data_IF_492544262655
#
_entry.id   IF_492544262655
#
_cell.length_a   1.000
_cell.length_b   1.000
_cell.length_c   1.000
_cell.angle_alpha   90.00
_cell.angle_beta   90.00
_cell.angle_gamma   90.00
#
_symmetry.space_group_name_H-M   'P 1'
#
loop_
_entity.id
_entity.type
_entity.pdbx_description
1 polymer ?
#
# COMPACT_ATOMS: atom_id res chain seq x y z
N UNK A 1 -17.01 4.06 -3.97
CA UNK A 1 -16.58 2.58 -4.24
C UNK A 1 -15.88 2.33 -3.16
N UNK A 2 -15.77 1.12 -3.02
CA UNK A 2 -14.63 1.03 -2.54
C UNK A 2 -13.30 0.41 -2.33
N UNK A 3 -12.55 1.87 -2.98
CA UNK A 3 -11.30 1.32 -3.56
C UNK A 3 -9.78 1.05 -2.68
N UNK A 4 -9.18 0.02 -3.35
CA UNK A 4 -7.76 -0.34 -2.51
C UNK A 4 -6.73 -0.34 -3.99
N UNK A 5 -5.82 0.26 -3.54
CA UNK A 5 -4.74 0.31 -4.61
C UNK A 5 -3.47 -1.03 -4.15
N UNK A 6 -3.22 -1.54 -5.35
CA UNK A 6 -2.36 -2.94 -5.45
C UNK A 6 -1.40 -2.50 -5.86
N UNK A 7 -0.25 -2.05 -5.39
CA UNK A 7 1.47 -2.37 -6.27
C UNK A 7 2.11 -3.40 -6.25
N UNK A 8 2.41 -4.39 -7.48
CA UNK A 8 3.38 -4.67 -7.35
C UNK A 8 5.25 -4.16 -7.92
N UNK A 9 5.36 -5.27 -6.69
CA UNK A 9 6.99 -4.82 -6.68
C UNK A 9 7.82 -5.86 -7.21
N UNK A 10 8.91 -5.84 -7.88
CA UNK A 10 9.78 -7.25 -8.31
C UNK A 10 10.61 -7.98 -7.31
N UNK A 11 10.39 -8.62 -7.13
CA UNK A 11 11.55 -9.54 -6.40
C UNK A 11 13.04 -9.08 -6.63
N UNK A 12 12.68 -9.01 -7.78
CA UNK A 12 14.96 -8.52 -8.32
C UNK A 12 15.72 -8.16 -7.29
N UNK A 13 15.62 -7.45 -6.47
CA UNK A 13 16.64 -7.11 -5.44
C UNK A 13 15.83 -6.41 -4.52
N UNK A 14 15.93 -7.69 -3.31
CA UNK A 14 15.52 -7.22 -1.99
C UNK A 14 14.92 -5.75 -1.24
N UNK A 15 16.14 -5.41 -1.84
CA UNK A 15 16.51 -3.58 -1.34
C UNK A 15 15.54 -2.45 -2.63
N UNK A 16 15.45 -3.48 -3.55
CA UNK A 16 14.38 -2.06 -4.62
C UNK A 16 13.14 -2.28 -4.52
N UNK A 17 12.90 -3.67 -3.91
CA UNK A 17 11.37 -4.00 -3.05
C UNK A 17 11.24 -2.95 -1.80
N UNK A 18 11.72 -3.13 -1.30
CA UNK A 18 12.19 -2.07 0.39
C UNK A 18 11.57 -0.98 -0.21
N UNK A 19 12.22 -0.42 -1.19
CA UNK A 19 12.28 1.22 -1.47
C UNK A 19 11.57 1.22 -2.39
N UNK A 20 10.79 0.79 -3.39
CA UNK A 20 9.62 1.14 -3.89
C UNK A 20 8.02 0.96 -2.67
N UNK A 21 7.77 -0.19 -1.95
CA UNK A 21 7.65 0.25 -0.58
C UNK A 21 7.52 1.24 0.27
N UNK A 22 8.74 1.76 0.61
CA UNK A 22 9.04 3.24 1.30
C UNK A 22 8.41 3.61 0.78
N UNK A 23 8.63 4.21 -0.81
CA UNK A 23 8.46 5.39 -1.25
C UNK A 23 6.87 5.32 -1.56
N UNK A 24 6.14 4.54 -2.12
CA UNK A 24 4.96 4.14 -1.81
C UNK A 24 3.75 4.46 -0.74
N UNK A 25 4.43 4.30 0.66
CA UNK A 25 3.97 4.57 1.84
C UNK A 25 4.04 6.23 1.96
N UNK A 26 5.68 6.88 1.76
CA UNK A 26 5.71 7.96 2.13
C UNK A 26 5.04 8.91 1.49
N UNK A 27 4.95 8.89 -0.15
CA UNK A 27 4.45 9.56 -0.90
C UNK A 27 3.03 9.75 -0.82
N UNK A 28 2.41 8.73 -0.57
CA UNK A 28 0.56 8.48 0.03
C UNK A 28 0.35 8.99 0.91
N UNK A 29 0.85 9.20 2.38
CA UNK A 29 0.69 9.84 3.77
C UNK A 29 0.67 10.95 3.35
N UNK A 30 1.81 11.48 2.54
CA UNK A 30 2.19 13.30 2.85
C UNK A 30 1.36 13.55 1.37
N UNK A 31 0.43 13.45 0.41
CA UNK A 31 -0.25 13.77 -0.44
C UNK A 31 -1.53 13.80 0.43
N UNK A 32 -2.12 12.37 1.12
CA UNK A 32 -2.98 12.76 2.16
C UNK A 32 -2.94 14.34 2.99
N UNK A 33 -2.00 14.47 3.42
CA UNK A 33 -1.97 15.06 4.85
C UNK A 33 -1.90 16.61 3.73
N UNK A 34 -1.12 16.65 2.63
CA UNK A 34 -1.16 18.29 1.69
C UNK A 34 -2.58 18.44 1.46
N UNK A 35 -2.97 17.44 0.83
CA UNK A 35 -4.41 17.47 0.54
C UNK A 35 -6.16 17.74 1.62
N UNK A 36 -5.68 17.85 3.07
CA UNK A 36 -6.26 17.73 3.68
C UNK A 36 -7.50 16.31 4.07
N UNK A 37 -7.06 15.35 3.23
CA UNK A 37 -8.01 13.80 3.25
C UNK A 37 -7.50 13.03 4.09
N UNK A 38 -8.57 12.07 4.46
CA UNK A 38 -8.55 10.97 5.37
C UNK A 38 -7.29 10.48 5.62
N UNK A 39 -6.20 10.28 6.12
CA UNK A 39 -5.21 9.90 6.75
C UNK A 39 -5.17 8.32 7.18
N UNK A 40 -6.56 7.74 7.41
CA UNK A 40 -6.62 6.49 7.89
C UNK A 40 -6.35 5.34 7.11
N UNK A 41 -5.16 5.39 7.11
CA UNK A 41 -5.03 4.32 5.69
C UNK A 41 -4.43 3.12 6.12
N UNK A 42 -4.51 1.76 5.78
CA UNK A 42 -3.88 0.63 6.36
C UNK A 42 -3.03 0.30 5.12
N UNK A 43 -1.87 -0.37 5.64
CA UNK A 43 -0.72 -1.37 4.24
C UNK A 43 -0.56 -2.38 4.88
N UNK A 44 -0.39 -3.62 4.12
CA UNK A 44 0.44 -4.25 4.27
C UNK A 44 1.39 -5.07 3.57
N UNK A 45 2.36 -5.97 3.16
CA UNK A 45 3.14 -6.49 2.52
C UNK A 45 2.88 -7.88 2.26
N UNK A 46 2.84 -8.52 1.00
CA UNK A 46 3.04 -9.90 0.99
C UNK A 46 3.64 -10.51 -0.31
N UNK A 47 3.98 -11.59 -0.09
CA UNK A 47 4.06 -12.35 -1.21
C UNK A 47 3.09 -12.77 -2.09
N UNK A 48 3.46 -11.98 -3.43
CA UNK A 48 2.27 -12.31 -4.43
C UNK A 48 2.64 -13.54 -5.46
N UNK A 49 3.57 -13.57 -6.04
CA UNK A 49 4.11 -14.41 -6.83
C UNK A 49 5.49 -15.00 -6.57
N UNK A 50 6.24 -15.27 -7.38
CA UNK A 50 7.41 -16.33 -7.20
C UNK A 50 8.49 -14.61 -7.82
N UNK A 51 8.17 -13.96 -8.35
CA UNK A 51 8.58 -12.42 -8.69
C UNK A 51 8.08 -11.51 -8.52
N UNK A 52 7.01 -11.60 -7.95
CA UNK A 52 6.44 -10.09 -6.91
C UNK A 52 6.38 -10.06 -5.45
N UNK A 53 6.47 -8.95 -5.09
CA UNK A 53 6.08 -8.71 -3.92
C UNK A 53 4.29 -8.22 -4.27
N UNK A 54 3.67 -7.94 -3.20
CA UNK A 54 2.83 -7.14 -3.28
C UNK A 54 2.45 -6.14 -2.19
N UNK A 55 2.63 -4.71 -2.18
CA UNK A 55 1.41 -3.73 -1.19
C UNK A 55 0.09 -3.52 -1.68
N UNK A 56 -0.70 -3.85 -0.68
CA UNK A 56 -1.99 -2.72 -0.26
C UNK A 56 -2.26 -2.22 0.02
N UNK A 57 -2.47 -0.87 -0.16
CA UNK A 57 -2.88 0.24 0.29
C UNK A 57 -4.54 0.47 0.51
N UNK A 58 -5.30 0.39 1.60
CA UNK A 58 -6.91 0.64 1.78
C UNK A 58 -7.22 1.40 2.85
N UNK A 59 -8.39 2.40 2.76
CA UNK A 59 -8.80 2.92 4.10
C UNK A 59 -9.54 2.33 4.93
N UNK A 60 -8.95 2.30 6.40
CA UNK A 60 -9.54 1.86 7.75
C UNK A 60 -10.67 1.29 7.20
N UNK A 61 -11.65 2.43 6.93
CA UNK A 61 -13.26 2.06 6.93
C UNK A 61 -13.67 0.94 5.58
N UNK A 62 -12.79 0.96 4.65
CA UNK A 62 -13.22 -0.04 3.67
C UNK A 62 -12.73 -1.35 3.89
N UNK A 63 -11.77 -1.34 5.48
CA UNK A 63 -11.05 -2.79 6.01
C UNK A 63 -12.46 -3.30 7.07
N UNK A 64 -13.04 -2.45 7.82
CA UNK A 64 -13.86 -2.83 8.63
C UNK A 64 -14.99 -3.40 8.06
N UNK A 65 -15.63 -2.73 6.63
CA UNK A 65 -16.35 -3.20 6.32
C UNK A 65 -16.53 -4.66 5.68
N UNK A 66 -15.42 -4.87 5.28
CA UNK A 66 -14.88 -6.35 4.98
C UNK A 66 -14.95 -7.26 6.16
N UNK A 67 -15.33 -7.35 7.10
CA UNK A 67 -15.71 -8.47 7.99
C UNK A 67 -14.40 -9.55 7.92
N UNK A 68 -13.38 -8.86 8.17
CA UNK A 68 -12.73 -10.02 8.43
C UNK A 68 -12.16 -10.68 9.90
#
# INVERSE_FOLDING_TARGET
>A
EKKGFKVLMPKASKKTAKRIGYIVTTTVTSSLRKENQERDIRYWTYHHDKEHYGIVLVSSKVVEELDF
#
